data_IF_765692887932
#
_entry.id   IF_765692887932
#
_cell.length_a   1.000
_cell.length_b   1.000
_cell.length_c   1.000
_cell.angle_alpha   90.00
_cell.angle_beta   90.00
_cell.angle_gamma   90.00
#
_symmetry.space_group_name_H-M   'P 1'
#
loop_
_entity.id
_entity.type
_entity.pdbx_description
1 polymer ?
#
# COMPACT_ATOMS: atom_id res chain seq x y z
N UNK A 1 8.57 -2.16 -7.51
CA UNK A 1 7.90 -0.77 -7.26
C UNK A 1 7.28 -1.25 -5.79
N UNK A 2 7.90 -0.01 -4.17
CA UNK A 2 7.66 -0.08 -3.10
C UNK A 2 6.32 1.18 -2.91
N UNK A 3 5.52 0.33 -1.83
CA UNK A 3 3.93 0.92 -1.99
C UNK A 3 4.04 1.66 -0.17
N UNK A 4 3.86 2.44 -0.18
CA UNK A 4 3.70 2.84 1.60
C UNK A 4 2.01 2.95 1.76
N UNK A 5 1.98 2.17 2.61
CA UNK A 5 0.13 2.13 2.74
C UNK A 5 0.05 3.15 4.35
N UNK A 6 -0.18 4.05 4.06
CA UNK A 6 -0.62 5.34 5.30
C UNK A 6 -1.46 5.58 5.55
N UNK A 7 -1.84 5.59 7.50
CA UNK A 7 -3.18 5.88 7.82
C UNK A 7 -3.64 5.75 9.05
N UNK A 8 -4.07 5.72 9.89
CA UNK A 8 -4.76 5.57 11.35
C UNK A 8 -4.13 3.89 11.55
N UNK A 9 -3.46 4.40 12.56
CA UNK A 9 -2.42 3.30 13.43
C UNK A 9 -1.81 2.58 12.08
N UNK A 10 -1.42 2.46 10.88
CA UNK A 10 -1.08 1.82 9.56
C UNK A 10 0.43 2.98 9.27
N UNK A 11 1.86 2.46 9.24
CA UNK A 11 2.33 3.06 8.53
C UNK A 11 3.38 1.38 7.23
N UNK A 12 2.78 1.48 6.72
CA UNK A 12 3.71 0.01 6.12
C UNK A 12 4.13 -0.12 5.22
N UNK A 13 5.43 -0.60 4.99
CA UNK A 13 5.53 -0.67 3.02
C UNK A 13 5.49 -2.00 2.41
N UNK A 14 5.32 -2.00 1.48
CA UNK A 14 4.99 -3.36 0.79
C UNK A 14 6.29 -3.13 -0.91
N UNK A 15 6.52 -4.38 -1.23
CA UNK A 15 7.13 -4.76 -2.59
C UNK A 15 6.54 -5.57 -3.23
N UNK A 16 6.92 -5.12 -4.60
CA UNK A 16 6.42 -5.78 -5.42
C UNK A 16 6.35 -5.86 -7.13
N UNK A 17 5.68 -5.96 -7.88
CA UNK A 17 5.59 -5.93 -9.46
C UNK A 17 5.51 -4.49 -9.51
N UNK A 18 6.33 -4.21 -10.62
CA UNK A 18 5.64 -2.43 -10.87
C UNK A 18 4.67 -2.76 -11.94
N UNK A 19 4.25 -1.36 -11.75
CA UNK A 19 2.37 -1.10 -12.02
C UNK A 19 2.14 0.52 -12.15
N UNK A 20 1.28 0.91 -13.35
CA UNK A 20 1.15 1.62 -13.55
C UNK A 20 0.30 2.47 -12.51
N UNK A 21 0.52 4.13 -12.21
CA UNK A 21 -0.30 4.40 -11.14
C UNK A 21 -2.55 4.11 -11.12
N UNK A 22 -2.68 4.02 -12.24
CA UNK A 22 -4.03 3.60 -12.58
C UNK A 22 -4.32 2.63 -12.16
N UNK A 23 -3.18 1.18 -13.02
CA UNK A 23 -3.43 0.07 -12.37
C UNK A 23 -3.59 -0.59 -10.65
N UNK A 24 -2.57 0.87 -9.97
CA UNK A 24 -2.74 0.31 -8.47
C UNK A 24 -3.86 1.00 -8.38
N UNK A 25 -4.69 2.20 -8.59
CA UNK A 25 -6.25 2.67 -8.03
C UNK A 25 -7.12 1.31 -8.34
N UNK A 26 -6.97 0.52 -9.73
CA UNK A 26 -7.85 -0.16 -9.72
C UNK A 26 -7.49 -1.57 -8.94
N UNK A 27 -6.38 -2.10 -8.48
CA UNK A 27 -5.91 -2.68 -7.58
C UNK A 27 -6.49 -2.50 -6.41
N UNK A 28 -6.27 -1.75 -5.56
CA UNK A 28 -6.96 -0.73 -4.67
C UNK A 28 -8.55 -0.93 -4.40
N UNK A 29 -8.95 -0.69 -5.37
CA UNK A 29 -10.26 -0.30 -5.14
C UNK A 29 -11.02 -2.13 -5.43
N UNK A 30 -10.67 -2.74 -6.13
CA UNK A 30 -10.99 -4.01 -5.96
C UNK A 30 -11.00 -4.89 -4.90
N UNK A 31 -9.96 -4.56 -3.50
CA UNK A 31 -9.76 -4.99 -1.87
C UNK A 31 -10.36 -4.13 -1.60
N UNK A 32 -10.28 -3.18 -1.02
CA UNK A 32 -11.49 -1.78 -0.25
C UNK A 32 -12.44 -2.38 -0.19
N UNK A 33 -12.76 -2.62 1.66
CA UNK A 33 -14.09 -3.02 1.74
C UNK A 33 -14.06 -2.11 3.03
N UNK A 34 -15.24 -1.57 3.35
CA UNK A 34 -15.43 -1.12 4.72
C UNK A 34 -15.40 -1.64 5.56
N UNK A 35 -15.68 -3.16 5.37
CA UNK A 35 -16.00 -3.87 6.75
C UNK A 35 -14.63 -4.45 7.15
N UNK A 36 -13.71 -4.23 6.61
CA UNK A 36 -12.52 -4.89 7.12
C UNK A 36 -11.48 -3.45 7.45
N UNK A 37 -10.74 -4.22 8.42
CA UNK A 37 -9.55 -3.48 9.23
C UNK A 37 -8.03 -2.94 8.03
N UNK A 38 -7.11 -1.80 8.05
CA UNK A 38 -6.63 -1.59 7.44
C UNK A 38 -5.13 -2.57 7.24
N UNK A 39 -5.15 -3.38 8.28
CA UNK A 39 -4.55 -4.43 8.41
C UNK A 39 -4.74 -5.96 7.50
N UNK A 40 -6.17 -6.08 7.80
CA UNK A 40 -6.69 -6.92 6.71
C UNK A 40 -6.60 -6.38 5.46
N UNK A 41 -7.18 -5.49 4.73
CA UNK A 41 -6.57 -4.51 3.31
C UNK A 41 -5.50 -4.88 3.71
N UNK A 42 -4.52 -4.38 3.95
CA UNK A 42 -2.91 -4.59 3.53
C UNK A 42 -2.63 -6.05 3.21
N UNK A 43 -3.00 -7.01 3.98
CA UNK A 43 -2.79 -8.30 3.92
C UNK A 43 -3.16 -8.87 2.54
N UNK A 44 -4.64 -8.39 2.80
CA UNK A 44 -5.39 -9.11 0.83
C UNK A 44 -5.15 -8.64 0.02
N UNK A 45 -4.34 -7.31 0.17
CA UNK A 45 -3.82 -6.68 -1.30
C UNK A 45 -2.53 -7.68 -1.52
N UNK A 46 -1.85 -7.84 -0.72
CA UNK A 46 -0.55 -8.33 -0.45
C UNK A 46 -0.73 -9.76 -1.37
N UNK A 47 -1.82 -11.05 -0.85
CA UNK A 47 -1.59 -12.59 -0.82
C UNK A 47 -2.59 -11.86 -2.28
N UNK A 48 -3.34 -10.88 -3.19
CA UNK A 48 -4.22 -10.97 -3.89
C UNK A 48 -3.18 -10.98 -5.10
N UNK A 49 -1.86 -10.00 -5.01
CA UNK A 49 -1.13 -8.63 -5.91
C UNK A 49 0.30 -9.64 -6.20
N UNK A 50 0.60 -10.61 -5.34
CA UNK A 50 1.74 -11.42 -4.85
C UNK A 50 3.35 -10.00 -4.57
N UNK A 51 2.10 -8.84 -3.94
CA UNK A 51 3.04 -7.98 -3.36
C UNK A 51 3.23 -8.74 -1.41
N UNK A 52 4.65 -8.47 -1.07
CA UNK A 52 5.16 -8.67 0.28
C UNK A 52 5.64 -7.86 1.16
N UNK A 53 5.20 -7.51 2.35
CA UNK A 53 5.47 -6.35 3.30
C UNK A 53 7.15 -6.89 3.27
N UNK A 54 7.83 -4.97 3.40
CA UNK A 54 9.03 -4.91 3.70
C UNK A 54 9.22 -5.31 5.34
N UNK A 55 9.99 -6.41 6.53
CA UNK A 55 9.97 -6.20 7.50
C UNK A 55 10.37 -4.89 8.45
N UNK A 56 9.61 -4.51 9.26
CA UNK A 56 9.79 -3.38 10.04
C UNK A 56 11.43 -2.25 10.20
N UNK A 57 11.99 -3.68 10.73
CA UNK A 57 13.46 -3.21 11.03
C UNK A 57 14.28 -2.62 9.74
N UNK A 58 13.76 -2.83 8.76
CA UNK A 58 13.97 -2.53 7.27
C UNK A 58 13.26 -1.12 6.87
N UNK A 59 12.33 -0.56 7.63
CA UNK A 59 11.49 0.51 6.73
C UNK A 59 11.98 1.98 7.47
N UNK A 60 13.41 1.87 8.53
CA UNK A 60 13.71 3.59 9.12
C UNK A 60 14.32 4.49 7.47
N UNK A 61 14.52 3.82 6.54
CA UNK A 61 15.15 4.30 5.10
C UNK A 61 14.54 4.06 3.99
N UNK A 62 13.38 3.19 3.96
CA UNK A 62 12.19 3.08 2.59
C UNK A 62 11.94 4.29 2.29
N UNK A 63 11.93 4.73 0.69
CA UNK A 63 11.14 5.69 -0.09
C UNK A 63 10.62 4.80 -0.74
N UNK A 64 9.33 4.98 -0.79
CA UNK A 64 7.97 4.47 -1.48
C UNK A 64 8.14 5.23 -2.59
N UNK A 65 8.03 4.51 -3.67
CA UNK A 65 7.31 4.87 -5.59
C UNK A 65 5.96 5.42 -5.25
N UNK A 66 5.04 5.07 -4.74
CA UNK A 66 3.72 5.81 -4.18
C UNK A 66 3.24 5.57 -2.90
N UNK A 67 2.66 5.91 -2.44
CA UNK A 67 1.62 6.50 -0.95
C UNK A 67 0.48 6.01 -1.71
N UNK A 68 -0.47 4.92 -1.37
CA UNK A 68 -2.02 4.89 -0.35
C UNK A 68 -1.98 5.12 0.55
N UNK A 69 -3.10 6.79 0.97
CA UNK A 69 -3.55 6.86 1.93
C UNK A 69 -4.87 6.15 2.31
N UNK A 70 -4.93 5.46 3.15
CA UNK A 70 -6.15 4.48 3.80
C UNK A 70 -7.55 5.40 4.37
N UNK A 71 -6.64 6.67 5.03
CA UNK A 71 -7.85 7.39 5.34
C UNK A 71 -8.85 8.32 4.34
N UNK A 72 -8.26 8.67 3.34
CA UNK A 72 -8.51 9.76 2.83
C UNK A 72 -8.83 8.79 1.26
N UNK A 73 -8.33 7.68 0.95
CA UNK A 73 -8.35 6.98 -0.22
C UNK A 73 -7.49 7.12 -1.41
N UNK A 74 -6.66 8.31 -1.22
CA UNK A 74 -6.02 9.02 -2.00
C UNK A 74 -4.78 8.38 -2.20
N UNK A 75 -4.19 7.80 -3.72
CA UNK A 75 -3.43 7.69 -4.21
C UNK A 75 -2.05 8.22 -4.88
N UNK A 76 -1.27 8.25 -4.87
CA UNK A 76 -0.12 9.57 -4.78
C UNK A 76 0.84 9.05 -5.19
N UNK A 77 1.89 9.63 -5.82
CA UNK A 77 3.74 9.96 -5.91
C UNK A 77 4.10 11.09 -4.97
N UNK A 78 4.61 10.38 -3.76
CA UNK A 78 4.88 11.50 -2.76
C UNK A 78 6.42 12.17 -3.54
N UNK A 79 5.96 13.72 -3.10
CA UNK A 79 7.50 14.45 -3.12
C UNK A 79 7.62 14.98 -2.07
N UNK A 80 9.00 13.98 -2.04
CA UNK A 80 10.10 13.89 -1.26
C UNK A 80 11.25 14.63 -1.51
#
# INVERSE_FOLDING_TARGET
MIIEFDGYGINEYVFGRNCSLNELIIMYLNVKNEEISNEDLLNLFCVRYHYEQIPKLLQENVLSDVVIDLDTDYIYIPNR
#
